data_IF_612237243420
#
_entry.id   IF_612237243420
#
_cell.length_a   1.000
_cell.length_b   1.000
_cell.length_c   1.000
_cell.angle_alpha   90.00
_cell.angle_beta   90.00
_cell.angle_gamma   90.00
#
_symmetry.space_group_name_H-M   'P 1'
#
loop_
_entity.id
_entity.type
_entity.pdbx_description
1 polymer ?
#
# COMPACT_ATOMS: atom_id res chain seq x y z
N UNK A 1 2.09 29.99 7.41
CA UNK A 1 3.37 29.12 7.35
C UNK A 1 3.16 27.46 7.53
N UNK A 2 3.79 26.67 6.43
CA UNK A 2 3.42 25.49 6.47
C UNK A 2 4.85 24.76 7.49
N UNK A 3 4.00 24.39 8.48
CA UNK A 3 5.16 23.41 9.39
C UNK A 3 5.74 22.47 8.83
N UNK A 4 6.20 21.60 9.50
CA UNK A 4 7.27 19.69 9.16
C UNK A 4 6.34 19.01 8.65
N UNK A 5 4.89 19.00 9.21
CA UNK A 5 4.16 18.02 9.25
C UNK A 5 3.28 18.55 7.55
N UNK A 6 3.11 19.43 7.44
CA UNK A 6 2.36 20.08 6.52
C UNK A 6 3.19 19.75 5.15
N UNK A 7 4.88 20.43 5.56
CA UNK A 7 5.77 19.35 4.29
C UNK A 7 5.40 18.16 4.13
N UNK A 8 5.62 17.35 5.22
CA UNK A 8 5.56 16.10 4.75
C UNK A 8 4.06 15.74 4.33
N UNK A 9 3.24 15.86 4.93
CA UNK A 9 1.97 15.94 4.40
C UNK A 9 1.81 15.95 2.74
N UNK A 10 2.50 16.88 2.26
CA UNK A 10 2.38 17.45 1.09
C UNK A 10 3.18 16.61 -0.14
N UNK A 11 3.92 16.34 0.77
CA UNK A 11 5.55 14.68 0.04
C UNK A 11 4.54 14.04 -0.24
N UNK A 12 3.83 13.63 1.20
CA UNK A 12 3.20 11.74 0.58
C UNK A 12 2.23 11.95 -0.53
N UNK A 13 1.18 13.02 -0.40
CA UNK A 13 0.80 13.23 -1.16
C UNK A 13 0.73 13.37 -3.23
N UNK A 14 2.24 14.10 -2.76
CA UNK A 14 2.83 14.21 -4.28
C UNK A 14 3.24 12.63 -4.70
N UNK A 15 3.60 12.02 -3.59
CA UNK A 15 4.46 10.60 -3.64
C UNK A 15 3.59 9.55 -4.20
N UNK A 16 2.52 9.49 -3.73
CA UNK A 16 1.21 9.14 -4.39
C UNK A 16 0.61 8.62 -5.63
N UNK A 17 0.92 9.97 -6.22
CA UNK A 17 0.82 9.95 -7.27
C UNK A 17 1.98 9.80 -8.62
N UNK A 18 2.81 9.40 -8.30
CA UNK A 18 3.79 8.89 -8.81
C UNK A 18 3.69 7.49 -9.64
N UNK A 19 4.08 6.88 -10.50
CA UNK A 19 4.05 6.28 -11.47
C UNK A 19 5.28 6.00 -11.89
N UNK A 20 5.96 4.44 -11.50
CA UNK A 20 4.89 3.54 -11.22
C UNK A 20 5.01 4.01 -9.38
N UNK A 21 4.02 3.14 -8.77
CA UNK A 21 3.75 3.32 -7.74
C UNK A 21 4.91 2.90 -6.79
N UNK A 22 5.36 3.81 -5.70
CA UNK A 22 6.55 3.36 -4.46
C UNK A 22 6.44 2.01 -3.90
N UNK A 23 5.12 1.69 -3.75
CA UNK A 23 5.30 0.76 -2.79
C UNK A 23 5.05 -1.16 -3.40
N UNK A 24 5.03 -0.85 -5.15
CA UNK A 24 5.38 -2.38 -5.67
C UNK A 24 6.26 -2.79 -5.86
N UNK A 25 7.42 -2.19 -4.89
CA UNK A 25 8.73 -2.70 -4.96
C UNK A 25 8.17 -3.59 -2.97
N UNK A 26 8.30 -4.90 -3.46
CA UNK A 26 8.20 -5.60 -2.33
C UNK A 26 9.64 -5.37 -1.39
N UNK A 27 10.66 -5.15 -1.44
CA UNK A 27 11.68 -4.45 -0.70
C UNK A 27 11.72 -3.31 -0.22
N UNK A 28 10.52 -2.23 -0.40
CA UNK A 28 10.27 -1.35 -0.31
C UNK A 28 10.51 -0.73 2.03
N UNK A 29 11.41 -0.13 2.48
CA UNK A 29 11.42 0.18 3.42
C UNK A 29 11.19 1.27 3.90
N UNK A 30 10.85 1.69 5.08
CA UNK A 30 10.98 2.41 5.83
C UNK A 30 11.91 4.03 5.39
N UNK A 31 13.12 3.68 5.54
CA UNK A 31 14.01 4.48 5.25
C UNK A 31 14.13 5.11 3.94
N UNK A 32 13.71 4.31 3.05
CA UNK A 32 13.31 4.36 1.80
C UNK A 32 11.79 5.76 1.61
N UNK A 33 11.39 5.53 2.52
CA UNK A 33 9.93 6.44 2.67
C UNK A 33 10.55 7.87 3.25
N UNK A 34 11.05 8.06 4.06
CA UNK A 34 11.94 9.10 5.08
C UNK A 34 12.30 9.78 3.93
N UNK A 35 13.23 8.98 3.51
CA UNK A 35 14.07 10.31 1.83
C UNK A 35 12.88 10.29 1.31
N UNK A 36 11.53 9.51 0.18
CA UNK A 36 10.84 10.41 -0.18
C UNK A 36 9.72 11.63 0.26
N UNK A 37 9.77 11.76 1.77
CA UNK A 37 9.54 12.29 2.62
C UNK A 37 10.11 13.88 2.87
N UNK A 38 11.45 13.77 2.44
CA UNK A 38 12.40 14.63 2.73
C UNK A 38 13.01 14.98 4.22
N UNK A 39 12.52 13.52 4.95
CA UNK A 39 12.79 13.53 6.51
C UNK A 39 13.46 12.18 6.95
N UNK A 40 14.01 11.97 8.09
CA UNK A 40 14.01 10.90 8.76
C UNK A 40 13.16 10.00 8.94
N UNK A 41 13.42 8.46 9.23
CA UNK A 41 12.77 7.15 9.79
C UNK A 41 11.70 7.99 11.13
N UNK A 42 12.12 8.31 11.93
CA UNK A 42 11.29 8.78 13.31
C UNK A 42 10.10 10.12 13.39
N UNK A 43 10.49 11.03 12.18
CA UNK A 43 9.51 11.63 11.75
C UNK A 43 8.47 10.65 10.72
N UNK A 44 8.97 10.04 9.54
CA UNK A 44 8.06 9.53 9.03
C UNK A 44 7.29 8.59 9.79
N UNK A 45 7.88 7.60 10.92
CA UNK A 45 7.10 6.75 11.73
C UNK A 45 6.25 7.28 12.48
N UNK A 46 6.20 8.99 12.90
CA UNK A 46 4.95 10.01 13.61
C UNK A 46 4.09 10.09 12.50
N UNK A 47 4.53 10.24 11.33
CA UNK A 47 3.24 11.26 10.10
C UNK A 47 2.87 10.02 10.20
N UNK A 48 3.01 9.13 10.07
CA UNK A 48 1.83 7.93 9.47
C UNK A 48 1.03 7.28 10.61
N UNK A 49 1.69 7.45 11.95
CA UNK A 49 0.98 7.28 13.20
C UNK A 49 0.06 8.03 13.69
N UNK A 50 0.26 9.40 13.45
CA UNK A 50 -0.28 10.56 13.93
C UNK A 50 -1.15 10.89 12.87
N UNK A 51 -1.16 11.47 11.85
CA UNK A 51 -1.42 11.74 10.64
C UNK A 51 -2.70 10.79 10.08
N UNK A 52 -2.18 8.80 10.07
CA UNK A 52 -2.77 8.65 9.01
C UNK A 52 -3.19 6.92 10.17
N UNK A 53 -3.07 6.72 11.55
CA UNK A 53 -3.56 6.49 12.13
C UNK A 53 -3.13 4.77 12.28
N UNK A 54 -1.79 4.73 11.21
CA UNK A 54 -1.24 3.28 10.48
C UNK A 54 -0.01 3.20 11.29
N UNK A 55 0.88 1.67 11.21
CA UNK A 55 2.01 1.84 11.14
C UNK A 55 2.26 1.88 9.70
N UNK A 56 4.07 1.73 9.36
CA UNK A 56 3.82 1.80 7.84
C UNK A 56 4.05 0.15 7.28
N UNK A 57 3.97 -1.29 7.92
CA UNK A 57 3.65 -2.38 7.17
C UNK A 57 2.01 -2.15 7.27
N UNK A 58 1.62 -1.60 7.70
CA UNK A 58 -0.07 -1.45 7.60
C UNK A 58 -0.51 -0.37 6.25
N UNK A 59 0.24 0.33 5.88
CA UNK A 59 -0.19 1.83 5.25
C UNK A 59 0.54 0.71 3.58
N UNK A 60 1.37 0.31 3.77
CA UNK A 60 2.06 -0.23 2.57
C UNK A 60 1.24 -1.61 1.98
N UNK A 61 0.07 -2.32 3.12
CA UNK A 61 -0.17 -3.63 2.76
C UNK A 61 -1.73 -3.10 2.24
N UNK A 62 -2.42 -1.56 2.83
CA UNK A 62 -3.43 -0.80 2.49
C UNK A 62 -3.55 -0.19 0.94
N UNK A 63 -1.78 0.32 0.40
CA UNK A 63 -1.92 0.72 -0.63
C UNK A 63 -1.78 -0.36 -1.43
N UNK A 64 -1.48 -1.66 -1.25
CA UNK A 64 -1.05 -2.87 -2.52
C UNK A 64 -2.56 -2.98 -2.51
N UNK A 65 -3.40 -3.25 -1.51
CA UNK A 65 -4.72 -4.09 -1.53
C UNK A 65 -5.19 -2.91 -2.66
N UNK A 66 -5.21 -1.88 -2.39
CA UNK A 66 -6.19 -0.78 -3.45
C UNK A 66 -5.65 -0.88 -4.77
N UNK A 67 -4.78 -1.11 -5.40
CA UNK A 67 -3.86 -1.22 -6.20
C UNK A 67 -4.05 -2.75 -7.11
N UNK A 68 -4.13 -3.66 -5.46
CA UNK A 68 -4.61 -4.84 -6.34
C UNK A 68 -6.27 -5.43 -6.92
N UNK A 69 -6.98 -4.55 -6.22
CA UNK A 69 -8.46 -4.31 -6.64
C UNK A 69 -8.54 -3.37 -8.01
N UNK A 70 -7.79 -2.55 -7.81
CA UNK A 70 -7.90 -1.78 -9.81
C UNK A 70 -7.44 -2.40 -10.46
N UNK A 71 -6.20 -3.43 -10.69
CA UNK A 71 -5.69 -3.94 -11.68
C UNK A 71 -6.48 -5.02 -11.84
N UNK A 72 -7.41 -6.25 -10.39
CA UNK A 72 -7.89 -7.27 -10.65
C UNK A 72 -9.47 -6.61 -11.50
N UNK A 73 -9.92 -5.51 -11.27
CA UNK A 73 -10.77 -4.83 -12.10
C UNK A 73 -10.88 -4.51 -13.76
N UNK A 74 -9.95 -3.91 -13.53
CA UNK A 74 -9.10 -3.62 -15.23
C UNK A 74 -9.21 -4.99 -15.99
N UNK A 75 -8.32 -5.97 -15.47
CA UNK A 75 -7.95 -6.97 -16.25
C UNK A 75 -8.66 -8.50 -15.08
N UNK A 76 -9.89 -8.87 -15.41
CA UNK A 76 -10.45 -10.01 -14.28
C UNK A 76 -9.96 -11.51 -14.70
N UNK A 77 -9.50 -11.61 -16.08
CA UNK A 77 -8.58 -12.74 -16.63
C UNK A 77 -7.47 -12.98 -15.69
N UNK A 78 -6.61 -12.04 -15.54
CA UNK A 78 -5.18 -12.33 -14.77
C UNK A 78 -5.25 -13.14 -13.45
N UNK A 79 -4.22 -14.03 -13.25
CA UNK A 79 -4.60 -14.99 -11.65
C UNK A 79 -4.59 -13.92 -10.67
N UNK A 80 -5.26 -14.01 -9.70
CA UNK A 80 -4.90 -13.91 -8.30
C UNK A 80 -3.63 -13.82 -7.93
N UNK A 81 -3.04 -15.04 -8.05
CA UNK A 81 -1.38 -14.79 -7.59
C UNK A 81 -0.49 -13.86 -8.34
N UNK A 82 -0.72 -13.85 -9.80
CA UNK A 82 0.28 -12.81 -10.56
C UNK A 82 -0.67 -11.27 -10.55
N UNK A 83 -1.60 -10.92 -9.83
CA UNK A 83 -1.74 -9.83 -9.94
C UNK A 83 -1.25 -9.39 -8.22
N UNK A 84 -0.98 -10.14 -7.67
CA UNK A 84 -0.83 -9.65 -6.39
C UNK A 84 1.01 -9.23 -6.12
N UNK A 85 1.52 -10.33 -6.54
CA UNK A 85 2.97 -10.29 -7.04
C UNK A 85 3.29 -8.63 -7.77
N UNK A 86 2.30 -8.15 -8.91
CA UNK A 86 2.38 -6.63 -9.17
C UNK A 86 1.96 -5.46 -8.30
N UNK A 87 1.77 -5.64 -7.25
CA UNK A 87 1.24 -4.65 -6.12
C UNK A 87 2.32 -4.77 -5.38
N UNK A 88 3.54 -5.68 -5.25
CA UNK A 88 4.23 -5.64 -4.02
C UNK A 88 4.17 -6.14 -2.94
N UNK A 89 3.95 -7.34 -3.35
CA UNK A 89 3.47 -8.11 -2.15
C UNK A 89 4.29 -9.65 -2.37
N UNK A 90 5.30 -10.06 -1.57
CA UNK A 90 6.51 -10.71 -1.87
C UNK A 90 6.43 -11.89 -2.30
N UNK A 91 5.00 -12.56 -1.34
CA UNK A 91 4.41 -13.93 -2.08
C UNK A 91 3.16 -14.00 -1.50
N UNK A 92 2.73 -15.13 -1.99
CA UNK A 92 0.84 -15.10 -1.69
C UNK A 92 0.25 -15.40 -0.59
N UNK A 93 1.36 -15.67 0.46
CA UNK A 93 0.61 -16.07 1.87
C UNK A 93 0.79 -14.73 2.42
N UNK A 94 1.75 -13.57 2.25
CA UNK A 94 1.47 -11.87 2.71
C UNK A 94 0.40 -11.79 2.25
N UNK A 95 0.76 -12.03 0.72
CA UNK A 95 -0.97 -11.14 0.17
C UNK A 95 -2.47 -11.52 0.91
N UNK A 96 -2.20 -12.92 0.70
CA UNK A 96 -3.60 -13.55 1.48
C UNK A 96 -4.04 -13.15 3.16
N UNK A 97 -3.23 -13.25 4.02
CA UNK A 97 -2.80 -12.25 5.17
C UNK A 97 -3.48 -10.88 5.19
N UNK A 98 -2.66 -10.07 4.45
CA UNK A 98 -2.70 -8.71 4.32
C UNK A 98 -4.24 -8.64 4.08
N UNK A 99 -5.22 -9.37 2.84
CA UNK A 99 -6.15 -9.47 2.26
C UNK A 99 -7.43 -9.84 3.05
N UNK A 100 -7.17 -10.94 3.82
CA UNK A 100 -8.23 -11.42 4.91
C UNK A 100 -7.89 -10.36 6.05
N UNK A 101 -6.96 -9.72 6.88
CA UNK A 101 -6.91 -8.77 7.40
C UNK A 101 -7.63 -7.61 6.98
N UNK A 102 -7.56 -7.08 6.03
CA UNK A 102 -8.39 -5.72 5.61
C UNK A 102 -10.34 -6.61 5.19
N UNK A 103 -10.47 -7.52 3.96
CA UNK A 103 -11.38 -7.37 3.45
C UNK A 103 -12.63 -8.63 4.52
N UNK A 104 -11.95 -9.36 5.53
CA UNK A 104 -12.33 -10.34 6.24
C UNK A 104 -12.59 -11.79 5.81
N UNK A 105 -12.40 -11.93 4.41
CA UNK A 105 -12.18 -13.11 4.05
C UNK A 105 -11.28 -13.10 2.76
N UNK A 106 -11.55 -14.48 2.35
CA UNK A 106 -9.91 -14.92 1.43
C UNK A 106 -10.14 -13.70 -0.39
N UNK A 107 -9.06 -13.84 -0.75
CA UNK A 107 -9.27 -13.13 -2.22
C UNK A 107 -10.44 -14.14 -3.09
N UNK A 108 -9.88 -15.09 -3.22
CA UNK A 108 -10.76 -15.76 -3.85
C UNK A 108 -12.47 -15.76 -3.41
N UNK A 109 -12.72 -16.43 -1.98
CA UNK A 109 -14.13 -15.68 -1.80
C UNK A 109 -14.66 -14.07 -1.72
N UNK A 110 -14.04 -13.29 -1.37
CA UNK A 110 -14.38 -11.73 -1.99
C UNK A 110 -15.08 -11.71 -3.30
N UNK A 111 -13.63 -12.34 -3.69
CA UNK A 111 -14.22 -12.25 -5.69
C UNK A 111 -15.33 -12.57 -6.09
N UNK A 112 -15.26 -13.88 -5.98
CA UNK A 112 -16.86 -14.67 -5.60
C UNK A 112 -17.68 -13.95 -5.62
N UNK A 113 -17.79 -13.27 -4.02
CA UNK A 113 -18.99 -12.85 -3.39
C UNK A 113 -19.83 -11.72 -4.23
N UNK A 114 -18.46 -10.66 -4.74
CA UNK A 114 -18.85 -9.85 -5.68
C UNK A 114 -19.04 -9.92 -7.06
N UNK A 115 -18.81 -10.61 -7.58
CA UNK A 115 -18.76 -11.15 -8.98
C UNK A 115 -20.60 -11.09 -9.15
N UNK A 116 -21.13 -10.39 -10.14
CA UNK A 116 -21.98 -10.65 -10.60
C UNK A 116 -22.59 -11.06 -11.98
#
# INVERSE_FOLDING_TARGET
MANATDEIKSRYLKLLGENPPFFINSGYALEQFAVALGTNRSYASRFINTELGLTFPVLLNKLRLAHFMRLKNENPQNSIKDTALKCGFKNSFSFRRAFKAEYGMTPSGYLNKNKL
#
